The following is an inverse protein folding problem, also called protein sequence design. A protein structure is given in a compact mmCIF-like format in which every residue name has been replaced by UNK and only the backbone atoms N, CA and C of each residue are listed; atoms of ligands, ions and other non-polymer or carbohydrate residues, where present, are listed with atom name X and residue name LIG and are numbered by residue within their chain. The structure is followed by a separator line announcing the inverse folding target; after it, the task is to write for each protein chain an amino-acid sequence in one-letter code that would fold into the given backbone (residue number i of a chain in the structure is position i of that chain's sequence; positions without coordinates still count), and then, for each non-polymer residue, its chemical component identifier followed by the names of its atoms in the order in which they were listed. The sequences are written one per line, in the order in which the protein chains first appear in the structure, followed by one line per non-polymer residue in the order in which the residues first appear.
data_IF_526619903375
#
_entry.id   IF_526619903375
#
_cell.length_a   1.000
_cell.length_b   1.000
_cell.length_c   1.000
_cell.angle_alpha   90.00
_cell.angle_beta   90.00
_cell.angle_gamma   90.00
#
_symmetry.space_group_name_H-M   'P 1'
#
loop_
_entity.id
_entity.type
_entity.pdbx_description
1 polymer ?
#
# COMPACT_ATOMS: atom_id res chain seq x y z
N UNK A 1 -10.20 1.86 15.97
CA UNK A 1 -10.09 2.45 16.83
C UNK A 1 -10.15 1.60 18.36
N UNK A 2 -10.53 0.39 18.57
CA UNK A 2 -10.88 -0.39 19.21
C UNK A 2 -10.06 -0.85 20.51
N UNK A 3 -9.19 -1.18 19.59
CA UNK A 3 -7.45 -1.14 21.19
C UNK A 3 -7.06 -0.14 21.63
N UNK A 4 -7.03 1.34 21.37
CA UNK A 4 -6.39 2.56 21.56
C UNK A 4 -7.67 3.29 22.42
N UNK A 5 -8.72 2.97 21.92
CA UNK A 5 -10.01 3.52 22.68
C UNK A 5 -10.36 2.63 24.21
N UNK A 6 -9.98 1.57 24.24
CA UNK A 6 -10.54 0.42 24.68
C UNK A 6 -9.59 0.15 25.89
N UNK A 7 -8.01 0.23 25.77
CA UNK A 7 -6.99 0.46 26.86
C UNK A 7 -6.03 1.26 26.25
N UNK A 8 -6.09 2.84 27.14
CA UNK A 8 -5.99 3.62 27.20
C UNK A 8 -4.27 3.83 27.46
N UNK A 9 -4.00 3.02 28.66
CA UNK A 9 -2.51 2.51 29.09
C UNK A 9 -1.85 1.33 28.16
N UNK A 10 -2.03 1.08 27.30
CA UNK A 10 -1.49 0.02 26.24
C UNK A 10 0.18 0.81 26.34
N UNK A 11 1.29 -0.21 26.93
CA UNK A 11 2.22 -0.05 26.36
C UNK A 11 2.96 -0.01 25.26
N UNK A 12 2.44 -0.53 24.40
CA UNK A 12 2.61 -1.25 22.89
C UNK A 12 1.61 -0.05 21.75
N UNK A 13 2.46 0.38 20.92
CA UNK A 13 2.09 0.97 19.68
C UNK A 13 1.38 0.01 18.76
N UNK A 14 -0.33 0.37 18.59
CA UNK A 14 -0.90 -0.11 17.55
C UNK A 14 -0.18 0.60 16.13
N UNK A 15 0.01 0.00 15.71
CA UNK A 15 0.24 -0.11 14.03
C UNK A 15 -0.53 -0.29 12.51
N UNK A 16 -1.05 0.19 11.81
CA UNK A 16 -1.96 -0.46 10.85
C UNK A 16 -0.71 -0.67 9.63
N UNK A 17 0.24 0.14 9.69
CA UNK A 17 1.09 -0.20 8.45
C UNK A 17 0.40 0.66 7.16
N UNK A 18 -0.60 1.61 7.21
CA UNK A 18 -0.95 1.53 5.95
C UNK A 18 -0.43 3.29 5.26
N UNK A 19 0.10 3.57 6.13
CA UNK A 19 0.95 4.80 5.82
C UNK A 19 2.39 4.07 4.72
N UNK A 20 2.80 3.49 5.01
CA UNK A 20 4.17 2.92 4.01
C UNK A 20 3.40 1.51 3.42
N UNK A 21 2.24 1.42 3.44
CA UNK A 21 1.57 0.16 2.07
C UNK A 21 1.30 1.28 1.11
N UNK A 22 0.29 2.90 1.51
CA UNK A 22 0.46 3.87 0.47
C UNK A 22 1.70 4.56 -0.24
N UNK A 23 2.40 4.65 0.62
CA UNK A 23 4.17 5.12 -0.17
C UNK A 23 4.39 3.64 -0.89
N UNK A 24 4.56 2.44 -0.87
CA UNK A 24 4.52 1.54 -1.41
C UNK A 24 3.91 1.45 -2.69
N UNK A 25 3.00 1.52 -2.78
CA UNK A 25 2.13 1.57 -3.85
C UNK A 25 2.19 2.86 -4.52
N UNK A 26 2.21 4.20 -4.49
CA UNK A 26 2.68 5.24 -5.01
C UNK A 26 4.11 5.26 -5.76
N UNK A 27 5.42 4.26 -4.97
CA UNK A 27 6.37 3.95 -6.30
C UNK A 27 6.27 2.87 -7.10
N UNK A 28 5.27 2.08 -6.39
CA UNK A 28 5.30 1.28 -7.67
C UNK A 28 4.25 1.70 -9.13
N UNK A 29 3.65 2.81 -8.87
CA UNK A 29 2.93 3.98 -10.02
C UNK A 29 4.24 3.89 -10.68
N UNK A 30 4.09 3.75 -12.22
CA UNK A 30 5.69 3.99 -13.32
C UNK A 30 5.41 5.96 -13.46
N UNK A 31 6.51 6.09 -13.74
CA UNK A 31 6.21 7.89 -13.84
C UNK A 31 5.50 8.56 -14.93
N UNK A 32 5.37 7.38 -16.01
CA UNK A 32 5.07 7.96 -16.98
C UNK A 32 3.26 7.59 -17.53
N UNK A 33 2.77 7.62 -16.55
CA UNK A 33 0.99 7.11 -16.32
C UNK A 33 0.90 8.28 -16.35
N UNK A 34 -0.03 8.58 -17.42
CA UNK A 34 -0.74 9.90 -17.52
C UNK A 34 -2.38 9.93 -16.31
N UNK A 35 -2.46 8.34 -16.62
CA UNK A 35 -3.77 8.38 -15.78
C UNK A 35 -3.86 6.89 -14.38
N UNK A 36 -4.11 7.18 -13.99
CA UNK A 36 -4.08 6.16 -12.86
C UNK A 36 -5.74 5.91 -11.67
N UNK A 37 -6.15 5.21 -12.14
CA UNK A 37 -7.15 4.27 -12.06
C UNK A 37 -7.41 3.26 -10.60
N UNK A 38 -8.15 4.16 -9.98
CA UNK A 38 -7.64 3.56 -8.26
C UNK A 38 -9.28 2.81 -7.86
N UNK A 39 -8.98 1.39 -7.71
CA UNK A 39 -10.58 0.61 -7.34
C UNK A 39 -10.19 0.58 -5.76
N UNK A 40 -11.81 1.44 -5.19
CA UNK A 40 -11.91 1.03 -3.89
C UNK A 40 -11.24 2.30 -3.61
N UNK A 41 -11.13 3.85 -4.30
CA UNK A 41 -11.24 5.03 -3.76
C UNK A 41 -11.70 5.58 -2.20
N UNK A 42 -12.32 4.62 -1.74
CA UNK A 42 -13.33 5.52 -0.65
C UNK A 42 -12.59 4.75 0.63
N UNK A 43 -11.71 3.58 0.29
CA UNK A 43 -11.34 3.22 1.19
C UNK A 43 -10.19 4.14 2.22
N UNK A 44 -9.37 3.70 3.24
CA UNK A 44 -8.02 4.30 4.24
C UNK A 44 -7.03 4.86 2.88
N UNK A 45 -6.94 3.26 2.38
CA UNK A 45 -5.66 3.46 1.12
C UNK A 45 -5.90 4.40 0.24
N UNK A 46 -7.47 4.31 -0.38
CA UNK A 46 -7.41 4.57 -2.11
C UNK A 46 -7.54 6.28 -1.94
N UNK A 47 -8.37 6.66 -0.42
CA UNK A 47 -8.31 8.08 -0.49
C UNK A 47 -6.96 8.74 -0.25
N UNK A 48 -6.01 7.91 0.38
CA UNK A 48 -5.26 8.80 0.81
C UNK A 48 -4.01 8.83 -0.32
N UNK A 49 -4.17 8.04 -1.13
CA UNK A 49 -3.63 7.69 -2.49
C UNK A 49 -3.67 8.53 -3.48
N UNK A 50 -5.18 8.74 -3.28
CA UNK A 50 -5.99 9.69 -4.60
C UNK A 50 -5.64 11.26 -4.08
N UNK A 51 -5.85 11.46 -2.94
CA UNK A 51 -5.33 12.81 -2.03
C UNK A 51 -4.07 13.40 -2.81
N UNK A 52 -2.43 12.29 -2.59
CA UNK A 52 -1.34 12.29 -2.68
C UNK A 52 -1.36 12.42 -4.35
N UNK A 53 -1.79 11.94 -4.98
CA UNK A 53 -1.46 11.56 -6.54
C UNK A 53 -2.12 13.47 -6.93
N UNK A 54 -3.39 13.74 -6.42
CA UNK A 54 -3.72 15.26 -6.81
C UNK A 54 -3.25 16.24 -6.15
N UNK A 55 -2.63 15.86 -5.37
CA UNK A 55 -1.62 16.60 -4.61
C UNK A 55 -0.08 17.12 -5.51
N UNK A 56 0.46 15.62 -5.86
CA UNK A 56 1.79 16.17 -6.09
C UNK A 56 1.90 15.31 -7.53
N UNK A 57 1.44 14.96 -8.69
CA UNK A 57 1.23 14.65 -9.79
C UNK A 57 0.39 15.20 -10.15
N UNK A 58 -1.30 14.95 -10.86
CA UNK A 58 -1.61 15.49 -11.29
C UNK A 58 -2.22 13.97 -12.32
N UNK A 59 -3.64 14.07 -12.91
CA UNK A 59 -4.68 13.42 -12.65
C UNK A 59 -4.95 12.06 -12.27
N UNK A 60 -5.93 11.98 -11.64
CA UNK A 60 -6.09 10.41 -10.79
C UNK A 60 -7.51 10.04 -11.39
N UNK A 61 -8.21 8.98 -11.63
CA UNK A 61 -9.67 9.27 -12.19
C UNK A 61 -9.72 7.94 -11.12
N UNK A 62 -10.95 7.95 -10.64
CA UNK A 62 -11.50 7.34 -9.13
C UNK A 62 -12.49 6.53 -9.12
N UNK A 63 -12.86 5.36 -9.10
CA UNK A 63 -13.92 4.11 -9.43
C UNK A 63 -13.96 3.14 -8.66
N UNK A 64 -15.32 3.14 -8.34
CA UNK A 64 -15.75 1.60 -7.84
C UNK A 64 -15.35 0.57 -8.59
N UNK A 65 -15.38 -0.41 -7.84
CA UNK A 65 -15.61 -2.04 -8.39
C UNK A 65 -15.70 -2.10 -9.94
N UNK A 66 -14.74 -2.55 -10.43
CA UNK A 66 -14.73 -2.47 -12.08
C UNK A 66 -14.76 -3.85 -12.86
N UNK A 67 -15.94 -3.96 -13.36
CA UNK A 67 -16.38 -5.30 -14.05
C UNK A 67 -15.08 -5.33 -15.03
N UNK A 68 -14.54 -6.55 -15.87
CA UNK A 68 -13.59 -6.78 -16.54
C UNK A 68 -14.25 -5.42 -18.04
N UNK A 69 -15.42 -5.53 -18.16
CA UNK A 69 -16.09 -4.74 -19.37
C UNK A 69 -15.84 -3.48 -18.75
N UNK A 70 -15.82 -3.03 -18.12
CA UNK A 70 -15.54 -1.33 -17.25
C UNK A 70 -14.14 -0.89 -17.50
N UNK A 71 -12.95 -1.67 -17.65
CA UNK A 71 -11.89 -1.17 -17.56
C UNK A 71 -11.56 -0.97 -19.21
N UNK A 72 -12.75 -0.74 -20.36
CA UNK A 72 -12.55 -0.48 -21.90
C UNK A 72 -12.96 1.06 -21.38
N UNK A 73 -13.59 1.41 -20.51
CA UNK A 73 -14.03 3.04 -20.18
C UNK A 73 -12.44 3.73 -19.52
N UNK A 74 -11.60 3.40 -19.19
CA UNK A 74 -10.13 3.65 -19.10
C UNK A 74 -9.47 4.05 -20.64
N UNK A 75 -8.89 5.01 -20.70
CA UNK A 75 -7.95 5.71 -21.76
C UNK A 75 -6.81 4.27 -21.80
N UNK A 76 -6.57 4.55 -23.17
CA UNK A 76 -5.09 3.36 -23.60
C UNK A 76 -4.39 4.03 -22.35
N UNK A 77 -3.08 3.31 -21.69
CA UNK A 77 -1.83 3.70 -21.07
C UNK A 77 -2.12 3.90 -19.44
N UNK A 78 -3.64 3.98 -18.96
CA UNK A 78 -3.82 3.93 -17.48
C UNK A 78 -3.12 2.93 -17.11
N UNK A 79 -3.06 3.19 -15.61
CA UNK A 79 -2.55 2.08 -14.55
C UNK A 79 -3.43 1.94 -13.29
N UNK A 80 -3.86 0.56 -13.62
CA UNK A 80 -5.09 -0.15 -12.96
C UNK A 80 -4.43 -0.45 -11.59
N UNK A 81 -4.65 0.25 -10.57
CA UNK A 81 -4.14 -0.19 -8.85
C UNK A 81 -5.51 -0.65 -8.05
N UNK A 82 -5.41 -1.29 -7.59
CA UNK A 82 -6.23 -2.37 -6.32
C UNK A 82 -6.22 -2.67 -5.15
N UNK A 83 -7.04 -2.35 -4.43
CA UNK A 83 -6.85 -2.52 -2.92
C UNK A 83 -7.64 -3.97 -2.78
N UNK A 84 -7.95 -4.62 -3.77
CA UNK A 84 -9.75 -5.80 -2.91
C UNK A 84 -8.72 -6.85 -3.46
N UNK A 85 -9.08 -8.01 -2.77
CA UNK A 85 -9.21 -9.06 -2.69
C UNK A 85 -10.52 -9.89 -3.25
N UNK A 86 -10.54 -10.67 -4.19
CA UNK A 86 -9.60 -11.42 -5.78
C UNK A 86 -9.23 -10.16 -6.40
N UNK A 87 -8.19 -10.10 -7.04
CA UNK A 87 -7.65 -9.07 -7.81
C UNK A 87 -8.76 -9.00 -9.04
N UNK A 88 -8.71 -7.91 -9.45
CA UNK A 88 -9.34 -7.91 -10.91
C UNK A 88 -8.15 -8.29 -12.31
N UNK A 89 -8.82 -9.13 -13.11
CA UNK A 89 -8.14 -9.62 -13.78
C UNK A 89 -7.81 -8.67 -14.80
N UNK A 90 -6.70 -8.86 -15.53
CA UNK A 90 -5.54 -7.84 -16.22
C UNK A 90 -6.38 -8.50 -17.64
N UNK A 91 -6.79 -7.26 -18.19
CA UNK A 91 -7.30 -7.87 -19.83
C UNK A 91 -7.07 -6.98 -20.77
N UNK A 92 -6.50 -5.65 -20.34
CA UNK A 92 -5.82 -5.00 -20.83
C UNK A 92 -4.59 -4.96 -21.33
N UNK A 93 -3.69 -4.96 -22.51
CA UNK A 93 -2.45 -4.97 -22.83
C UNK A 93 -1.70 -3.78 -23.15
N UNK A 94 -2.57 -2.89 -23.14
CA UNK A 94 -2.46 -1.18 -23.09
C UNK A 94 -2.08 -0.45 -22.08
N UNK A 95 -2.28 -1.55 -21.20
CA UNK A 95 -2.68 -0.81 -19.46
C UNK A 95 -1.89 -1.63 -18.77
N UNK A 96 -1.37 -1.20 -17.58
CA UNK A 96 -0.38 -1.55 -16.50
C UNK A 96 -1.46 -2.00 -15.38
N UNK A 97 -1.61 -2.98 -14.36
CA UNK A 97 -1.67 -3.23 -13.76
C UNK A 97 -0.80 -3.37 -11.99
N UNK A 98 -1.07 -3.27 -11.33
CA UNK A 98 -0.32 -2.66 -9.48
C UNK A 98 -0.78 -3.94 -8.93
N UNK A 99 0.42 -4.81 -8.57
CA UNK A 99 0.29 -5.76 -7.18
C UNK A 99 -0.04 -5.73 -6.03
N UNK A 100 -0.40 -6.71 -5.68
CA UNK A 100 -0.35 -6.07 -3.67
C UNK A 100 0.99 -6.01 -3.02
N UNK A 101 1.20 -4.41 -2.32
CA UNK A 101 2.06 -3.90 -1.88
C UNK A 101 3.02 -4.81 -1.35
N UNK A 102 4.10 -5.27 -1.35
CA UNK A 102 4.75 -6.17 -0.46
C UNK A 102 6.25 -5.45 -0.77
N UNK A 103 7.38 -5.77 0.50
CA UNK A 103 8.71 -5.05 0.69
C UNK A 103 9.46 -6.52 1.28
N UNK A 104 10.68 -6.60 0.04
CA UNK A 104 11.55 -7.14 0.60
C UNK A 104 12.37 -6.83 1.53
N UNK A 105 12.90 -7.83 2.69
CA UNK A 105 13.60 -7.22 4.08
C UNK A 105 15.34 -7.50 4.16
N UNK A 106 15.60 -6.88 4.59
CA UNK A 106 17.39 -7.21 4.61
C UNK A 106 17.61 -8.93 4.68
N UNK A 107 18.82 -9.14 4.02
CA UNK A 107 18.95 -10.49 4.18
C UNK A 107 19.36 -11.47 5.35
N UNK A 108 19.46 -10.47 6.51
CA UNK A 108 20.23 -10.59 7.76
C UNK A 108 18.64 -10.89 8.74
N UNK A 109 17.96 -10.24 8.16
CA UNK A 109 16.51 -10.04 9.49
C UNK A 109 16.17 -11.54 9.69
N UNK A 110 15.46 -11.59 11.43
CA UNK A 110 15.35 -12.77 11.59
C UNK A 110 14.07 -12.65 12.43
N UNK A 111 12.68 -13.40 12.96
CA UNK A 111 12.11 -13.50 14.22
C UNK A 111 11.10 -12.64 12.94
N UNK A 112 11.12 -12.76 11.71
CA UNK A 112 9.66 -12.28 11.02
C UNK A 112 9.11 -13.58 9.53
N UNK A 113 9.69 -14.54 9.90
CA UNK A 113 9.93 -15.77 9.26
C UNK A 113 8.10 -15.96 9.09
N UNK A 114 7.37 -15.94 10.03
CA UNK A 114 5.40 -16.33 10.59
C UNK A 114 4.73 -15.38 9.32
N UNK A 115 5.63 -14.09 9.14
CA UNK A 115 4.85 -12.80 9.01
C UNK A 115 5.15 -12.60 7.19
N UNK A 116 6.12 -13.75 7.05
CA UNK A 116 6.78 -13.21 5.16
C UNK A 116 5.33 -14.34 4.59
N UNK A 117 5.11 -13.36 3.26
CA UNK A 117 3.76 -13.84 2.37
C UNK A 117 3.96 -15.13 2.01
N UNK A 118 2.88 -15.89 2.50
CA UNK A 118 2.21 -16.44 2.34
C UNK A 118 1.03 -16.69 2.12
N UNK A 119 0.93 -17.23 0.48
CA UNK A 119 -0.50 -17.41 0.27
C UNK A 119 -0.52 -15.82 -0.63
N UNK A 120 0.07 -15.57 -2.38
CA UNK A 120 -1.05 -15.80 -3.33
C UNK A 120 -0.77 -16.93 -4.03
N UNK A 121 -2.10 -17.24 -4.58
CA UNK A 121 -2.81 -18.41 -4.94
C UNK A 121 -1.91 -19.00 -6.41
N UNK A 122 -0.68 -18.25 -6.60
CA UNK A 122 0.24 -18.78 -7.50
C UNK A 122 1.23 -18.49 -7.33
N UNK A 123 2.01 -18.26 -6.72
CA UNK A 123 3.71 -17.82 -6.65
C UNK A 123 4.25 -18.45 -5.22
N UNK A 124 5.86 -18.77 -5.45
CA UNK A 124 6.20 -20.13 -4.61
C UNK A 124 6.65 -18.68 -3.33
N UNK A 125 6.84 -19.27 -2.45
CA UNK A 125 7.03 -18.66 -0.68
C UNK A 125 8.13 -17.68 -0.88
N UNK A 126 8.16 -16.10 -1.19
CA UNK A 126 8.93 -15.58 -1.35
C UNK A 126 9.91 -15.07 0.22
N UNK A 127 10.81 -16.27 0.54
CA UNK A 127 11.30 -15.54 1.50
C UNK A 127 11.94 -14.89 1.62
N UNK A 128 12.46 -13.79 3.17
CA UNK A 128 12.37 -12.42 3.18
C UNK A 128 12.00 -11.34 2.62
N UNK A 129 10.28 -12.08 2.29
CA UNK A 129 9.07 -11.02 1.51
C UNK A 129 7.90 -10.76 2.72
N UNK A 130 7.90 -9.62 3.06
CA UNK A 130 6.40 -9.18 3.46
C UNK A 130 5.39 -8.29 3.14
N UNK A 131 4.50 -8.04 3.42
CA UNK A 131 3.31 -7.14 3.21
C UNK A 131 3.84 -5.73 3.98
N UNK A 132 3.94 -4.74 2.76
CA UNK A 132 4.01 -3.32 3.49
C UNK A 132 3.28 -2.59 4.47
N UNK A 133 1.88 -3.26 4.81
CA UNK A 133 1.56 -2.99 6.77
C UNK A 133 2.39 -3.77 7.93
N UNK A 134 3.21 -4.94 7.07
CA UNK A 134 3.79 -5.92 8.25
C UNK A 134 5.11 -4.75 8.16
N UNK A 135 5.71 -5.00 7.18
CA UNK A 135 7.10 -3.39 7.44
C UNK A 135 6.89 -2.33 8.01
N UNK A 136 5.83 -1.81 7.84
CA UNK A 136 4.70 -0.45 8.26
C UNK A 136 4.90 -0.62 10.33
N UNK A 137 5.00 -1.68 10.66
CA UNK A 137 5.43 -1.98 11.93
C UNK A 137 6.47 -2.24 12.24
N UNK A 138 7.32 -2.56 11.64
CA UNK A 138 8.85 -2.63 11.78
C UNK A 138 9.30 -1.58 11.93
N UNK A 139 9.42 -0.76 10.66
CA UNK A 139 9.61 0.58 10.76
C UNK A 139 8.94 1.58 11.42
N UNK A 140 7.93 1.89 11.82
CA UNK A 140 7.52 2.41 13.19
C UNK A 140 8.30 2.09 14.34
N UNK A 141 8.63 0.55 14.54
CA UNK A 141 9.02 0.09 15.87
C UNK A 141 10.75 0.75 15.80
N UNK A 142 11.71 0.90 14.42
CA UNK A 142 13.12 0.88 14.29
C UNK A 142 13.53 2.33 14.17
N UNK A 143 12.09 3.46 14.23
CA UNK A 143 11.75 4.87 13.68
C UNK A 143 11.72 5.52 15.52
N UNK A 144 11.57 4.57 16.39
CA UNK A 144 10.73 4.52 17.73
C UNK A 144 10.09 5.41 18.09
N UNK A 145 9.04 5.66 16.31
CA UNK A 145 7.56 6.63 16.86
C UNK A 145 7.00 6.29 17.72
N UNK A 146 6.39 7.24 18.67
CA UNK A 146 5.99 7.15 19.78
C UNK A 146 4.70 7.21 19.67
N UNK A 147 3.78 7.28 17.86
CA UNK A 147 2.12 7.47 18.33
C UNK A 147 1.69 6.03 17.87
N UNK A 148 0.16 6.26 18.08
CA UNK A 148 -0.38 5.09 17.14
C UNK A 148 -0.66 5.10 15.33
N UNK A 149 -0.52 4.84 14.90
CA UNK A 149 -0.90 4.83 13.27
C UNK A 149 -2.51 4.17 13.37
N UNK A 150 -3.65 5.15 13.87
CA UNK A 150 -4.77 4.34 13.55
C UNK A 150 -5.74 5.42 12.98
N UNK A 151 -6.56 4.69 12.13
CA UNK A 151 -7.44 6.06 11.89
C UNK A 151 -7.13 6.43 9.93
N UNK A 152 -6.86 7.49 9.96
CA UNK A 152 -7.03 7.71 8.74
C UNK A 152 -5.49 7.95 8.36
N UNK A 153 -5.01 8.15 7.13
CA UNK A 153 -3.76 8.14 6.54
C UNK A 153 -3.38 9.25 6.47
N UNK A 154 -2.18 9.67 7.10
CA UNK A 154 -1.74 11.42 6.92
C UNK A 154 -0.89 11.74 5.70
N UNK A 155 -1.52 11.93 5.11
CA UNK A 155 -0.68 11.93 3.36
C UNK A 155 0.30 13.37 3.45
N UNK A 156 1.05 13.80 4.37
CA UNK A 156 2.12 14.27 4.55
C UNK A 156 2.91 13.65 4.94
N UNK A 157 3.02 12.53 5.70
CA UNK A 157 3.87 11.44 6.77
C UNK A 157 4.47 10.59 5.38
N UNK A 158 3.66 10.04 4.26
CA UNK A 158 3.84 9.35 2.93
C UNK A 158 5.56 9.16 2.45
N UNK A 159 5.94 10.21 2.24
CA UNK A 159 7.42 10.36 1.85
C UNK A 159 8.35 10.48 2.84
N UNK A 160 8.05 11.19 4.40
CA UNK A 160 8.45 10.51 5.59
C UNK A 160 8.61 8.83 5.75
N UNK A 161 8.05 8.33 6.04
CA UNK A 161 7.55 6.88 5.88
C UNK A 161 8.27 6.19 5.13
N UNK A 162 8.27 6.22 3.66
CA UNK A 162 9.33 5.91 2.33
C UNK A 162 10.37 6.03 2.63
N UNK A 163 11.31 7.12 3.16
CA UNK A 163 12.25 7.31 3.08
C UNK A 163 12.88 6.58 4.32
N UNK A 164 11.94 6.71 5.35
CA UNK A 164 12.45 5.74 6.47
C UNK A 164 12.43 4.41 6.36
N UNK A 165 11.97 3.90 5.54
CA UNK A 165 11.96 2.36 5.17
C UNK A 165 12.95 2.12 3.96
N UNK A 166 13.81 2.90 3.17
CA UNK A 166 14.71 3.17 2.56
C UNK A 166 15.80 2.67 3.59
N UNK A 167 15.72 3.62 4.22
CA UNK A 167 16.75 4.16 5.28
C UNK A 167 16.98 2.65 6.05
N UNK A 168 16.01 1.13 6.57
CA UNK A 168 16.43 0.51 6.87
C UNK A 168 16.83 -0.83 6.14
N UNK A 169 16.76 -0.84 4.70
CA UNK A 169 16.50 -1.37 4.02
C UNK A 169 15.47 -2.04 3.21
#
# INVERSE_FOLDING_TARGET
MLFVNKHPTLKVRVVHGNTLTAAAILNEIPEDVTEVFLTGATSKLGRAIALYLFAERSPSSVGKWIKPREQYFAPAGTHFHQFVVPPIRQLRRDCTYGDLAAMKLPEDVEGLGSCEVRNLDLSPVFRGVVHACHAGGVVHSLEGWNHHEVGAIDVERIDLVWNAALKHG
#
